data_IF_859542965843
#
_entry.id   IF_859542965843
#
_cell.length_a   1.000
_cell.length_b   1.000
_cell.length_c   1.000
_cell.angle_alpha   90.00
_cell.angle_beta   90.00
_cell.angle_gamma   90.00
#
_symmetry.space_group_name_H-M   'P 1'
#
loop_
_entity.id
_entity.type
_entity.pdbx_description
1 polymer ?
#
# COMPACT_ATOMS: atom_id res chain seq x y z
N UNK A 1 -8.12 -10.78 -2.67
CA UNK A 1 -8.36 -10.11 -1.22
C UNK A 1 -9.39 -10.24 -0.30
N UNK A 2 -9.39 -10.92 0.67
CA UNK A 2 -10.56 -11.13 1.29
C UNK A 2 -11.00 -9.98 2.18
N UNK A 3 -11.84 -9.38 2.49
CA UNK A 3 -12.09 -7.81 3.33
C UNK A 3 -12.66 -8.53 4.87
N UNK A 4 -12.68 -8.48 5.94
CA UNK A 4 -12.83 -8.33 7.49
C UNK A 4 -14.23 -7.67 7.75
N UNK A 5 -15.53 -7.94 7.76
CA UNK A 5 -16.73 -6.78 8.44
C UNK A 5 -16.73 -7.02 9.59
N UNK A 6 -17.49 -5.84 10.49
CA UNK A 6 -17.51 -5.57 11.71
C UNK A 6 -18.77 -7.11 12.27
N UNK A 7 -17.94 -7.75 13.37
CA UNK A 7 -18.73 -8.64 14.01
C UNK A 7 -19.66 -7.83 15.58
N UNK A 8 -19.85 -6.03 15.07
CA UNK A 8 -20.26 -5.99 16.31
C UNK A 8 -19.91 -6.09 17.79
N UNK A 9 -20.85 -6.67 18.75
CA UNK A 9 -20.43 -7.03 19.84
C UNK A 9 -19.74 -7.73 19.91
N UNK A 10 -19.26 -8.68 18.85
CA UNK A 10 -18.08 -10.01 19.20
C UNK A 10 -17.07 -9.10 18.06
N UNK A 11 -16.61 -8.11 18.02
CA UNK A 11 -15.29 -7.86 17.10
C UNK A 11 -14.33 -7.80 18.27
N UNK A 12 -14.45 -7.08 19.46
CA UNK A 12 -13.48 -7.58 20.62
C UNK A 12 -12.24 -8.77 20.81
N UNK A 13 -12.70 -10.03 20.67
CA UNK A 13 -12.60 -11.12 20.60
C UNK A 13 -11.64 -11.49 19.22
N UNK A 14 -11.67 -11.11 18.72
CA UNK A 14 -10.67 -10.62 17.03
C UNK A 14 -10.15 -9.75 16.92
N UNK A 15 -10.12 -8.70 17.75
CA UNK A 15 -8.90 -7.75 18.08
C UNK A 15 -7.71 -8.06 17.65
N UNK A 16 -6.58 -7.78 17.23
CA UNK A 16 -5.34 -8.27 16.72
C UNK A 16 -4.36 -8.37 18.13
N UNK A 17 -4.75 -7.85 18.89
CA UNK A 17 -4.27 -7.60 20.29
C UNK A 17 -4.22 -8.87 21.10
N UNK A 18 -6.05 -9.42 20.68
CA UNK A 18 -6.17 -10.32 21.30
C UNK A 18 -6.06 -11.92 20.74
N UNK A 19 -6.13 -11.71 20.01
CA UNK A 19 -5.46 -12.90 18.76
C UNK A 19 -3.61 -12.93 18.63
N UNK A 20 -3.44 -12.23 19.79
CA UNK A 20 -1.80 -12.01 19.90
C UNK A 20 -0.79 -11.72 18.52
N UNK A 21 -1.76 -11.11 17.60
CA UNK A 21 -0.80 -11.13 16.41
C UNK A 21 0.13 -9.12 16.77
N UNK A 22 1.39 -9.61 16.85
CA UNK A 22 2.60 -8.68 16.97
C UNK A 22 3.14 -7.60 16.17
N UNK A 23 2.40 -8.25 14.94
CA UNK A 23 2.50 -7.10 13.73
C UNK A 23 1.40 -6.20 13.08
N UNK A 24 1.93 -5.26 12.56
CA UNK A 24 0.89 -4.11 12.28
C UNK A 24 -0.24 -4.37 11.32
N UNK A 25 -1.20 -4.49 12.11
CA UNK A 25 -2.18 -5.16 11.41
C UNK A 25 -2.97 -4.18 10.59
N UNK A 26 -3.98 -4.95 9.71
CA UNK A 26 -4.43 -4.30 8.89
C UNK A 26 -5.77 -3.70 9.34
N UNK A 27 -5.98 -2.78 9.12
CA UNK A 27 -7.34 -1.95 9.14
C UNK A 27 -8.78 -2.85 8.65
N UNK A 28 -9.45 -2.78 9.48
CA UNK A 28 -10.39 -3.49 9.67
C UNK A 28 -11.77 -2.72 8.52
N UNK A 29 -12.83 -2.74 8.20
CA UNK A 29 -13.90 -2.04 7.77
C UNK A 29 -14.98 -2.20 8.55
N UNK A 30 -15.14 -1.09 9.24
CA UNK A 30 -16.16 -1.11 10.48
C UNK A 30 -17.83 -1.29 10.07
N UNK A 31 -18.02 -0.58 9.04
CA UNK A 31 -19.85 -0.84 8.14
C UNK A 31 -19.48 -0.86 7.10
N UNK A 32 -20.67 -1.72 6.51
CA UNK A 32 -21.15 -1.96 5.35
C UNK A 32 -22.15 -1.03 4.70
N UNK A 33 -21.97 0.01 4.02
CA UNK A 33 -23.43 0.60 3.28
C UNK A 33 -24.69 -0.63 3.05
N UNK A 34 -25.68 -0.30 3.12
CA UNK A 34 -26.84 -1.37 2.49
C UNK A 34 -27.06 -0.64 0.78
N UNK A 35 -26.58 -2.08 0.30
CA UNK A 35 -27.09 -1.37 -1.25
C UNK A 35 -28.30 -1.90 -1.62
N UNK A 36 -29.45 -1.57 -2.71
CA UNK A 36 -30.59 -1.78 -3.57
C UNK A 36 -30.56 -2.14 -4.30
N UNK A 37 -31.53 -2.98 -5.15
CA UNK A 37 -31.04 -3.53 -6.13
C UNK A 37 -30.60 -4.82 -6.48
N UNK A 38 -30.14 -5.24 -7.92
CA UNK A 38 -29.60 -6.58 -8.25
C UNK A 38 -28.44 -6.67 -8.65
N UNK A 39 -27.50 -7.38 -8.25
CA UNK A 39 -26.13 -8.00 -9.15
C UNK A 39 -26.35 -8.47 -10.41
N UNK A 40 -25.31 -7.60 -10.95
CA UNK A 40 -24.87 -7.58 -12.66
C UNK A 40 -23.59 -9.03 -12.69
N UNK A 41 -23.62 -9.63 -13.76
CA UNK A 41 -22.51 -10.75 -13.95
C UNK A 41 -21.60 -10.00 -14.34
N UNK A 42 -20.61 -9.91 -14.31
CA UNK A 42 -19.20 -8.99 -14.77
C UNK A 42 -18.34 -10.25 -15.55
N UNK A 43 -18.34 -11.49 -15.12
CA UNK A 43 -17.72 -12.01 -15.62
C UNK A 43 -18.46 -13.20 -16.85
N UNK A 44 -17.35 -13.87 -17.68
CA UNK A 44 -17.78 -15.10 -18.18
C UNK A 44 -17.68 -16.54 -17.76
N UNK A 45 -18.16 -17.42 -18.32
CA UNK A 45 -18.04 -19.17 -17.57
C UNK A 45 -16.52 -19.44 -17.82
N UNK A 46 -15.66 -18.54 -17.86
CA UNK A 46 -14.21 -19.44 -17.64
C UNK A 46 -13.70 -18.68 -16.73
N UNK A 47 -14.02 -17.15 -15.94
CA UNK A 47 -13.80 -16.28 -15.24
C UNK A 47 -12.58 -15.07 -15.58
N UNK A 48 -12.75 -15.13 -17.01
CA UNK A 48 -12.49 -13.55 -17.36
C UNK A 48 -13.25 -12.29 -16.90
N UNK A 49 -13.02 -11.52 -16.53
CA UNK A 49 -14.07 -10.43 -16.87
C UNK A 49 -14.20 -9.67 -18.04
N UNK A 50 -15.29 -9.29 -18.69
CA UNK A 50 -15.92 -8.67 -19.60
C UNK A 50 -15.51 -7.71 -20.36
N UNK A 51 -15.12 -7.19 -21.58
CA UNK A 51 -14.60 -6.37 -21.64
C UNK A 51 -15.16 -4.73 -21.57
N UNK A 52 -16.04 -4.99 -21.22
CA UNK A 52 -16.52 -3.20 -20.63
C UNK A 52 -16.57 -3.12 -19.67
N UNK A 53 -15.67 -4.05 -18.07
CA UNK A 53 -15.63 -3.75 -17.31
C UNK A 53 -14.31 -3.17 -16.72
N UNK A 54 -14.41 -1.87 -16.12
CA UNK A 54 -13.35 -1.48 -15.79
C UNK A 54 -12.11 -2.18 -15.15
N UNK A 55 -10.89 -2.50 -15.47
CA UNK A 55 -10.09 -3.55 -14.85
C UNK A 55 -9.10 -2.40 -14.13
N UNK A 56 -8.86 -2.67 -12.82
CA UNK A 56 -7.27 -2.02 -12.81
C UNK A 56 -5.98 -2.70 -13.58
N UNK A 57 -5.28 -1.62 -13.58
CA UNK A 57 -4.33 -1.36 -15.01
C UNK A 57 -2.95 -1.95 -13.70
N UNK A 58 -3.05 -2.02 -12.81
CA UNK A 58 -1.88 -2.81 -11.97
C UNK A 58 -1.87 -3.90 -12.07
N UNK A 59 -0.63 -4.62 -11.36
CA UNK A 59 -0.97 -6.22 -11.01
C UNK A 59 -1.68 -6.44 -9.95
N UNK A 60 -2.13 -8.07 -9.91
CA UNK A 60 -2.95 -8.15 -9.06
C UNK A 60 -2.25 -8.70 -7.73
N UNK A 61 -0.61 -9.27 -8.03
CA UNK A 61 -0.20 -9.50 -6.77
C UNK A 61 0.76 -8.60 -6.27
N UNK A 62 0.36 -7.10 -6.37
CA UNK A 62 0.46 -6.08 -6.41
C UNK A 62 1.96 -5.36 -6.79
N UNK A 63 2.56 -4.46 -5.57
CA UNK A 63 3.59 -3.47 -6.41
C UNK A 63 4.59 -3.81 -5.54
N UNK A 64 5.00 -5.27 -5.53
CA UNK A 64 6.38 -5.66 -4.79
C UNK A 64 7.34 -5.27 -5.60
N UNK A 65 8.47 -5.09 -5.46
CA UNK A 65 9.97 -5.02 -5.89
C UNK A 65 10.67 -6.19 -5.27
N UNK A 66 10.87 -6.82 -6.15
CA UNK A 66 11.89 -8.23 -6.06
C UNK A 66 13.45 -7.88 -6.01
N UNK A 67 13.87 -8.54 -5.19
CA UNK A 67 15.65 -8.49 -4.88
C UNK A 67 16.34 -7.97 -6.12
N UNK A 68 16.53 -8.48 -7.44
CA UNK A 68 16.82 -7.74 -8.57
C UNK A 68 16.41 -6.69 -9.19
N UNK A 69 15.30 -6.07 -8.86
CA UNK A 69 14.48 -4.99 -8.96
C UNK A 69 15.14 -3.42 -7.82
N UNK A 70 15.78 -3.91 -6.84
CA UNK A 70 16.17 -3.07 -5.67
C UNK A 70 16.93 -2.27 -6.55
N UNK A 71 17.41 -0.88 -5.85
CA UNK A 71 18.56 0.09 -6.62
C UNK A 71 19.60 -0.54 -5.43
N UNK A 72 20.67 -0.87 -6.34
CA UNK A 72 22.12 -0.99 -5.56
C UNK A 72 22.23 -0.35 -4.40
N UNK A 73 22.09 1.05 -4.30
CA UNK A 73 22.46 2.04 -3.01
C UNK A 73 20.53 2.23 -2.70
N UNK A 74 19.84 2.13 -1.70
CA UNK A 74 18.77 2.64 -1.37
C UNK A 74 19.12 3.66 -0.22
N UNK A 75 18.22 4.65 -0.43
CA UNK A 75 18.34 5.72 -0.05
C UNK A 75 18.14 5.53 1.60
N UNK A 76 18.32 6.48 2.55
CA UNK A 76 18.02 6.64 3.69
C UNK A 76 16.44 6.45 4.09
N UNK A 77 16.26 5.99 5.50
CA UNK A 77 14.52 5.79 5.58
C UNK A 77 14.39 7.57 6.37
N UNK A 78 15.65 7.91 6.70
CA UNK A 78 15.44 9.50 7.37
C UNK A 78 16.14 10.61 6.76
N UNK A 79 15.84 11.49 6.22
CA UNK A 79 17.35 12.87 5.76
C UNK A 79 16.69 14.00 6.37
N UNK A 80 17.08 14.39 7.07
CA UNK A 80 17.57 15.66 7.77
C UNK A 80 17.76 16.87 6.22
N UNK A 81 17.28 17.62 5.97
CA UNK A 81 17.47 18.52 5.35
C UNK A 81 18.41 19.75 5.57
N UNK A 82 18.99 19.27 6.94
CA UNK A 82 20.19 20.29 7.62
C UNK A 82 21.57 20.74 6.49
N UNK A 83 21.35 20.07 5.67
CA UNK A 83 22.65 20.19 4.69
C UNK A 83 22.81 22.14 4.64
N UNK A 84 24.04 22.25 5.73
CA UNK A 84 24.56 23.64 5.15
C UNK A 84 24.40 24.12 3.78
N UNK A 85 24.13 23.56 2.84
CA UNK A 85 23.35 24.57 1.66
C UNK A 85 22.50 23.98 0.92
N UNK A 86 21.85 24.71 -0.11
CA UNK A 86 20.62 24.66 -1.07
C UNK A 86 20.58 23.43 -1.59
N UNK A 87 21.92 23.43 -2.56
CA UNK A 87 22.67 22.34 -3.84
C UNK A 87 22.59 21.44 -3.03
N UNK A 88 22.88 20.72 -1.99
CA UNK A 88 23.14 19.71 -0.78
C UNK A 88 21.66 19.39 -0.53
N UNK A 89 21.00 19.69 -0.16
CA UNK A 89 19.21 19.45 -0.29
C UNK A 89 18.99 18.89 -1.14
N UNK A 90 19.18 19.81 -2.02
CA UNK A 90 18.39 19.53 -3.46
C UNK A 90 18.85 18.23 -3.82
N UNK A 91 20.02 17.83 -3.99
CA UNK A 91 20.94 16.55 -4.32
C UNK A 91 20.34 15.21 -3.31
N UNK A 92 20.23 15.46 -1.73
CA UNK A 92 19.09 14.39 -1.10
C UNK A 92 17.90 14.33 -2.11
N UNK A 93 17.16 15.33 -2.25
CA UNK A 93 15.85 14.59 -2.77
C UNK A 93 15.73 14.62 -4.00
N UNK A 94 17.01 14.82 -4.86
CA UNK A 94 16.97 14.02 -6.25
C UNK A 94 17.60 12.58 -6.22
N UNK A 95 18.38 12.30 -5.12
CA UNK A 95 18.29 10.84 -5.02
C UNK A 95 17.30 10.19 -4.54
N UNK A 96 16.59 9.94 -3.08
CA UNK A 96 15.63 10.40 -2.69
C UNK A 96 14.35 9.42 -4.16
N UNK A 97 14.12 10.84 -5.22
CA UNK A 97 13.23 10.14 -5.71
C UNK A 97 13.80 9.89 -7.43
N UNK A 98 15.03 9.60 -7.22
CA UNK A 98 15.51 8.63 -8.04
C UNK A 98 15.04 7.50 -8.95
N UNK A 99 14.35 6.68 -7.93
CA UNK A 99 13.61 5.58 -8.25
C UNK A 99 12.08 5.51 -7.79
N UNK A 100 11.28 5.65 -8.96
CA UNK A 100 9.85 6.34 -7.99
C UNK A 100 8.82 5.02 -7.79
N UNK A 101 9.45 3.85 -8.62
CA UNK A 101 8.82 2.68 -8.16
C UNK A 101 9.35 1.92 -6.98
N UNK A 102 10.45 2.30 -6.16
CA UNK A 102 10.62 2.45 -4.89
C UNK A 102 10.04 2.73 -3.72
N UNK A 103 9.15 4.34 -4.37
CA UNK A 103 8.39 4.92 -2.93
C UNK A 103 7.28 4.39 -3.10
N UNK A 104 6.54 3.72 -4.49
CA UNK A 104 4.92 3.36 -4.22
C UNK A 104 4.71 2.18 -4.48
N UNK A 105 6.19 1.16 -3.86
CA UNK A 105 6.18 -0.23 -3.72
C UNK A 105 5.70 -0.84 -2.53
N UNK A 106 5.09 -2.11 -2.27
CA UNK A 106 4.51 -2.31 -1.21
C UNK A 106 5.52 -2.80 -0.02
N UNK A 107 6.36 -2.97 -0.43
CA UNK A 107 7.78 -3.05 0.51
C UNK A 107 8.59 -1.97 0.20
N UNK A 108 8.50 -0.88 0.28
CA UNK A 108 9.53 0.20 -0.94
C UNK A 108 9.11 0.99 -0.04
N UNK A 109 10.60 1.90 -0.23
CA UNK A 109 10.67 3.24 0.52
C UNK A 109 9.76 4.02 1.41
N UNK A 110 10.13 4.62 2.54
CA UNK A 110 8.99 5.96 3.07
C UNK A 110 9.78 6.22 3.68
N UNK A 111 10.28 7.74 2.91
CA UNK A 111 11.71 8.62 3.71
C UNK A 111 10.45 9.79 4.59
N UNK A 112 11.67 9.55 5.96
CA UNK A 112 10.59 10.81 6.40
C UNK A 112 11.99 12.34 6.39
N UNK A 113 11.08 13.05 5.58
CA UNK A 113 11.94 14.19 5.18
C UNK A 113 11.54 15.65 6.28
N UNK A 114 12.70 16.03 6.92
CA UNK A 114 12.80 16.87 8.19
C UNK A 114 13.05 18.11 7.21
N UNK A 115 12.27 18.99 7.45
CA UNK A 115 12.93 20.27 7.14
C UNK A 115 13.41 21.07 7.89
N UNK A 116 14.47 21.99 7.83
CA UNK A 116 14.81 22.73 9.00
C UNK A 116 13.73 23.50 9.74
#
# INVERSE_FOLDING_TARGET
MATNYSANQYEKAFSPKYLQNWSLAKPTKESISSYEGYTQIIANDRGHLLPSVPRSKASPWGSFIGTWQMPLKIPPARVTLTARTTAGAASLTKWIHKNPDLLKACNGLRPEILAP
#
